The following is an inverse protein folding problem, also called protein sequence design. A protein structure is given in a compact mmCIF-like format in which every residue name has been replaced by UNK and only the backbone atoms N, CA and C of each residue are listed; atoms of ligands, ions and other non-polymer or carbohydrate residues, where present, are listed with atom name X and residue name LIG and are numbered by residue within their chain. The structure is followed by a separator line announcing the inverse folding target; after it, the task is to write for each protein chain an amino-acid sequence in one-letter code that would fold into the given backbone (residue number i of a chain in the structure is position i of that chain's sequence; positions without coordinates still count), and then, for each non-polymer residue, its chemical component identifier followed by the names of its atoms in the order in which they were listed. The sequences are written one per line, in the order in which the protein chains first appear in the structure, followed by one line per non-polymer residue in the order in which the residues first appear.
data_IF_265754705188
#
_entry.id   IF_265754705188
#
_cell.length_a   1.000
_cell.length_b   1.000
_cell.length_c   1.000
_cell.angle_alpha   90.00
_cell.angle_beta   90.00
_cell.angle_gamma   90.00
#
_symmetry.space_group_name_H-M   'P 1'
#
loop_
_entity.id
_entity.type
_entity.pdbx_description
1 polymer ?
#
# COMPACT_ATOMS: atom_id res chain seq x y z
N UNK A 1 -20.60 -17.94 10.86
CA UNK A 1 -21.54 -17.33 10.86
C UNK A 1 -20.55 -16.11 10.67
N UNK A 2 -21.32 -15.21 9.46
CA UNK A 2 -21.06 -13.80 8.43
C UNK A 2 -21.23 -12.63 9.32
N UNK A 3 -20.13 -12.06 9.49
CA UNK A 3 -19.83 -10.69 10.58
C UNK A 3 -20.98 -9.95 9.38
N UNK A 4 -21.92 -9.53 10.57
CA UNK A 4 -22.50 -8.50 10.35
C UNK A 4 -21.96 -7.14 9.48
N UNK A 5 -23.13 -6.99 7.91
CA UNK A 5 -22.50 -5.86 7.85
C UNK A 5 -22.31 -4.59 8.60
N UNK A 6 -22.83 -4.25 9.34
CA UNK A 6 -22.42 -2.91 10.29
C UNK A 6 -21.54 -2.82 11.41
N UNK A 7 -20.97 -4.62 11.11
CA UNK A 7 -20.00 -4.98 11.98
C UNK A 7 -18.56 -4.98 11.03
N UNK A 8 -18.62 -4.92 9.72
CA UNK A 8 -17.38 -4.76 8.87
C UNK A 8 -16.69 -4.28 8.47
N UNK A 9 -15.08 -3.65 8.98
CA UNK A 9 -14.42 -2.54 8.42
C UNK A 9 -14.54 -2.61 7.32
N UNK A 10 -14.30 -1.42 6.18
CA UNK A 10 -14.25 -1.20 5.37
C UNK A 10 -13.18 -0.27 5.01
N UNK A 11 -12.43 -1.22 3.89
CA UNK A 11 -10.99 -0.04 3.18
C UNK A 11 -11.85 0.22 1.90
N UNK A 12 -10.70 1.86 1.66
CA UNK A 12 -11.57 3.05 0.86
C UNK A 12 -10.16 3.29 0.67
N UNK A 13 -9.81 2.76 -0.86
CA UNK A 13 -8.53 3.29 -1.67
C UNK A 13 -8.60 4.21 -2.41
N UNK A 14 -8.31 5.32 -2.50
CA UNK A 14 -8.47 6.54 -3.59
C UNK A 14 -6.98 6.49 -4.44
N UNK A 15 -7.14 6.54 -5.75
CA UNK A 15 -6.10 6.22 -6.58
C UNK A 15 -5.67 7.51 -7.72
N UNK A 16 -4.62 8.12 -8.08
CA UNK A 16 -4.33 8.52 -9.21
C UNK A 16 -3.73 8.43 -10.30
N UNK A 17 -3.62 9.23 -11.13
CA UNK A 17 -2.71 8.44 -12.16
C UNK A 17 -1.45 9.15 -12.27
N UNK A 18 -0.42 8.27 -11.96
CA UNK A 18 0.49 8.18 -11.21
C UNK A 18 1.71 9.30 -12.43
N UNK A 19 2.55 10.26 -11.34
CA UNK A 19 3.64 10.69 -12.25
C UNK A 19 4.61 9.82 -12.46
N UNK A 20 4.94 8.66 -11.92
CA UNK A 20 6.11 8.21 -11.69
C UNK A 20 7.04 8.45 -13.35
N UNK A 21 6.63 9.21 -14.44
CA UNK A 21 7.68 9.53 -15.39
C UNK A 21 8.43 10.34 -14.80
N UNK A 22 8.02 11.70 -13.65
CA UNK A 22 8.35 12.61 -13.26
C UNK A 22 9.01 12.17 -11.80
N UNK A 23 9.61 11.51 -11.69
CA UNK A 23 9.86 10.77 -9.77
C UNK A 23 11.51 10.71 -10.17
N UNK A 24 12.38 11.35 -9.42
CA UNK A 24 13.40 11.52 -9.32
C UNK A 24 14.30 9.89 -8.83
N UNK A 25 14.48 9.35 -9.38
CA UNK A 25 15.07 7.68 -9.28
C UNK A 25 16.68 7.42 -9.22
N UNK A 26 17.25 6.95 -8.23
CA UNK A 26 18.79 6.50 -7.80
C UNK A 26 18.45 4.91 -8.06
N UNK A 27 19.43 4.82 -8.70
CA UNK A 27 19.96 3.16 -9.44
C UNK A 27 21.44 2.69 -9.16
N UNK A 28 21.44 1.46 -8.77
CA UNK A 28 23.02 0.91 -8.60
C UNK A 28 23.42 0.43 -9.68
N UNK A 29 24.98 -0.06 -9.91
CA UNK A 29 25.08 -0.73 -10.69
C UNK A 29 24.66 -1.16 -11.68
N UNK A 30 23.46 -2.37 -11.15
CA UNK A 30 23.38 -3.25 -11.66
C UNK A 30 21.69 -2.79 -12.52
N UNK A 31 22.04 -1.30 -12.37
CA UNK A 31 20.32 -0.92 -12.74
C UNK A 31 18.87 -0.82 -11.73
N UNK A 32 18.95 -1.65 -10.50
CA UNK A 32 18.03 -1.76 -9.85
C UNK A 32 17.68 -0.46 -9.18
N UNK A 33 16.63 0.28 -8.56
CA UNK A 33 15.75 1.28 -8.26
C UNK A 33 16.39 1.44 -6.82
N UNK A 34 17.06 2.10 -6.34
CA UNK A 34 17.35 2.00 -4.56
C UNK A 34 16.67 2.88 -4.07
N UNK A 35 16.58 4.10 -4.55
CA UNK A 35 15.30 5.13 -3.90
C UNK A 35 14.34 5.97 -4.87
N UNK A 36 12.99 6.77 -4.84
CA UNK A 36 12.48 7.45 -5.61
C UNK A 36 12.24 8.54 -4.99
N UNK A 37 12.19 9.85 -5.33
CA UNK A 37 12.14 10.83 -4.26
C UNK A 37 12.33 10.79 -3.08
N UNK A 38 13.89 10.55 -3.13
CA UNK A 38 14.54 9.75 -1.84
C UNK A 38 14.17 8.69 -0.76
N UNK A 39 13.27 8.01 -1.04
CA UNK A 39 12.13 7.27 -0.16
C UNK A 39 12.90 5.81 -0.39
N UNK A 40 12.91 5.07 -0.28
CA UNK A 40 13.08 3.27 -0.54
C UNK A 40 11.68 3.06 -1.00
N UNK A 41 11.84 2.60 -2.64
CA UNK A 41 10.71 2.11 -2.91
C UNK A 41 10.28 0.29 -2.44
N UNK A 42 9.16 0.57 -2.86
CA UNK A 42 8.06 -0.36 -2.52
C UNK A 42 8.18 -1.79 -2.75
N UNK A 43 8.81 -2.06 -3.64
CA UNK A 43 9.50 -3.32 -4.22
C UNK A 43 9.31 -3.18 -6.12
N UNK A 44 9.45 -1.71 -6.20
CA UNK A 44 9.64 -1.83 -7.55
C UNK A 44 11.24 -1.83 -7.52
N UNK A 45 11.80 -2.45 -8.78
CA UNK A 45 13.40 -2.78 -9.14
C UNK A 45 14.01 -2.28 -9.68
N UNK A 46 13.97 -2.28 -11.12
CA UNK A 46 14.46 -2.01 -12.44
C UNK A 46 14.05 -0.70 -12.98
N UNK A 47 12.56 -1.27 -13.11
CA UNK A 47 11.80 -0.11 -14.15
C UNK A 47 10.37 0.84 -13.27
N UNK A 48 10.69 1.82 -13.53
CA UNK A 48 9.03 2.79 -12.28
C UNK A 48 7.93 2.33 -14.12
N UNK A 49 7.14 1.63 -13.69
CA UNK A 49 5.59 1.39 -14.51
C UNK A 49 4.99 2.90 -15.22
N UNK A 50 5.60 3.09 -16.73
CA UNK A 50 4.77 4.25 -17.15
C UNK A 50 3.73 4.00 -17.34
N UNK A 51 2.65 5.49 -17.21
CA UNK A 51 1.43 5.58 -17.30
C UNK A 51 0.17 4.46 -16.10
N UNK A 52 0.88 4.51 -14.98
CA UNK A 52 0.49 3.55 -13.76
C UNK A 52 -0.37 4.72 -13.20
N UNK A 53 -1.03 3.99 -12.21
CA UNK A 53 -1.54 4.39 -10.61
C UNK A 53 -1.07 4.60 -9.56
N UNK A 54 -0.92 5.48 -8.53
CA UNK A 54 -0.25 5.98 -7.16
C UNK A 54 -0.93 5.50 -6.01
N UNK A 55 -1.25 5.31 -5.10
CA UNK A 55 -2.22 5.50 -3.47
C UNK A 55 -2.25 6.77 -3.80
N UNK A 56 -3.25 7.78 -3.29
CA UNK A 56 -3.59 9.00 -3.02
C UNK A 56 -3.69 9.05 -1.49
N UNK A 57 -4.54 7.68 -0.76
CA UNK A 57 -4.86 7.66 0.40
C UNK A 57 -5.58 6.32 0.65
N UNK A 58 -4.98 5.46 1.67
CA UNK A 58 -6.13 4.79 2.52
C UNK A 58 -7.00 4.83 3.64
N UNK A 59 -8.18 4.66 3.21
CA UNK A 59 -9.08 4.82 4.50
C UNK A 59 -9.31 3.51 4.81
N UNK A 60 -8.88 3.17 7.03
CA UNK A 60 -9.89 2.24 7.09
C UNK A 60 -10.79 3.03 7.85
N UNK A 61 -11.85 2.51 7.47
CA UNK A 61 -13.44 3.23 8.38
C UNK A 61 -13.91 1.47 9.05
N UNK A 62 -13.93 1.78 10.21
CA UNK A 62 -14.47 0.96 11.58
C UNK A 62 -15.83 1.08 11.90
N UNK A 63 -16.76 -0.13 12.12
CA UNK A 63 -17.77 0.08 12.77
C UNK A 63 -17.82 0.69 14.19
N UNK A 64 -18.85 1.88 14.35
CA UNK A 64 -18.80 2.75 15.83
C UNK A 64 -17.66 3.86 15.65
N UNK A 65 -16.88 3.98 14.87
CA UNK A 65 -15.44 4.80 14.72
C UNK A 65 -15.60 5.62 13.65
N UNK A 66 -14.30 6.63 13.47
CA UNK A 66 -13.63 7.07 12.73
C UNK A 66 -12.80 7.00 11.99
N UNK A 67 -12.77 7.27 10.33
CA UNK A 67 -11.74 6.41 9.29
C UNK A 67 -10.36 7.03 9.63
N UNK A 68 -9.62 6.08 9.67
CA UNK A 68 -8.33 6.53 9.76
C UNK A 68 -7.40 6.45 8.48
N UNK A 69 -6.74 7.55 8.20
CA UNK A 69 -6.13 8.07 7.06
C UNK A 69 -4.35 7.58 7.42
N UNK A 70 -3.64 7.19 5.83
CA UNK A 70 -2.66 6.58 6.43
C UNK A 70 -1.73 7.29 5.26
N UNK A 71 -1.46 8.18 4.58
CA UNK A 71 -1.30 9.21 3.36
C UNK A 71 0.58 9.32 3.17
N UNK A 72 0.86 9.18 4.54
CA UNK A 72 2.40 9.84 4.66
C UNK A 72 3.11 8.85 4.28
N UNK A 73 2.50 7.17 5.00
CA UNK A 73 3.28 6.14 5.32
C UNK A 73 2.89 5.03 3.60
N UNK A 74 2.67 5.79 2.34
CA UNK A 74 2.24 5.51 0.90
C UNK A 74 2.59 5.83 -0.05
N UNK A 75 3.67 6.97 0.35
CA UNK A 75 4.28 7.97 -1.03
C UNK A 75 4.91 6.99 -2.01
N UNK A 76 4.78 7.16 -3.42
CA UNK A 76 5.08 6.42 -4.39
C UNK A 76 5.38 4.91 -3.82
N UNK A 77 4.22 4.71 -3.61
CA UNK A 77 3.24 3.13 -3.81
C UNK A 77 2.35 3.35 -4.74
N UNK A 78 3.17 2.33 -6.01
CA UNK A 78 2.30 2.31 -7.72
C UNK A 78 1.98 1.19 -7.69
N UNK A 79 0.71 0.79 -8.81
CA UNK A 79 0.05 -0.12 -9.07
C UNK A 79 -0.92 -0.57 -7.97
N UNK A 80 -1.25 -0.13 -6.63
CA UNK A 80 -2.19 -0.99 -6.10
C UNK A 80 -3.15 -1.72 -6.59
N UNK A 81 -3.32 -2.90 -5.40
CA UNK A 81 -4.33 -3.82 -6.23
C UNK A 81 -5.62 -3.00 -6.18
N UNK A 82 -6.53 -3.46 -6.93
CA UNK A 82 -8.02 -2.99 -7.27
C UNK A 82 -8.90 -4.48 -6.84
N UNK A 83 -8.15 -5.96 -6.81
CA UNK A 83 -9.02 -6.81 -6.65
C UNK A 83 -8.99 -7.02 -5.29
N UNK A 84 -10.19 -7.34 -4.54
CA UNK A 84 -10.35 -7.43 -2.63
C UNK A 84 -9.98 -8.33 -2.38
N UNK A 85 -9.84 -9.66 -3.47
CA UNK A 85 -9.51 -10.94 -3.02
C UNK A 85 -8.06 -10.55 -1.97
N UNK A 86 -6.73 -10.05 -2.82
CA UNK A 86 -6.04 -10.02 -2.58
C UNK A 86 -5.48 -8.67 -1.69
N UNK A 87 -6.85 -8.16 -0.56
CA UNK A 87 -6.91 -6.99 0.28
C UNK A 87 -7.58 -7.47 1.23
N UNK A 88 -6.77 -7.64 2.46
CA UNK A 88 -7.15 -8.27 3.68
C UNK A 88 -7.25 -7.08 4.79
N UNK A 89 -8.10 -6.84 5.83
CA UNK A 89 -7.99 -6.18 7.11
C UNK A 89 -8.14 -6.87 8.39
N UNK A 90 -7.53 -6.59 9.45
CA UNK A 90 -8.32 -7.46 10.33
C UNK A 90 -7.67 -6.32 11.49
N UNK A 91 -8.58 -6.23 12.63
CA UNK A 91 -7.67 -5.41 13.51
C UNK A 91 -8.09 -6.61 15.00
N UNK A 92 -7.16 -5.77 16.27
CA UNK A 92 -7.19 -6.58 17.12
C UNK A 92 -8.01 -5.53 18.12
N UNK A 93 -7.77 -4.34 18.45
CA UNK A 93 -8.47 -3.49 18.59
C UNK A 93 -9.24 -2.00 18.05
N UNK A 94 -9.99 -0.95 18.22
CA UNK A 94 -10.36 0.23 17.50
C UNK A 94 -8.91 0.60 17.19
N UNK A 95 -7.77 0.64 17.74
CA UNK A 95 -6.60 1.55 17.25
C UNK A 95 -5.51 0.89 16.63
N UNK A 96 -5.36 -0.72 16.75
CA UNK A 96 -4.75 -1.64 16.11
C UNK A 96 -5.04 -2.07 14.81
N UNK A 97 -4.89 -1.61 14.49
CA UNK A 97 -5.57 -2.26 12.54
C UNK A 97 -4.47 -2.66 12.11
N UNK A 98 -4.33 -4.09 10.94
CA UNK A 98 -3.66 -4.82 10.33
C UNK A 98 -4.42 -4.90 8.84
N UNK A 99 -3.18 -4.19 7.71
CA UNK A 99 -3.56 -3.91 6.41
C UNK A 99 -2.77 -4.73 5.57
N UNK A 100 -3.11 -5.81 4.87
CA UNK A 100 -2.49 -6.77 3.53
C UNK A 100 -3.04 -6.32 2.56
N UNK A 101 -2.21 -6.23 1.53
CA UNK A 101 -2.38 -5.72 0.33
C UNK A 101 -1.26 -6.54 -0.76
N UNK A 102 -1.40 -7.21 -1.64
CA UNK A 102 -0.92 -7.78 -2.77
C UNK A 102 -0.86 -6.80 -4.17
N UNK A 103 0.25 -5.98 -4.16
CA UNK A 103 0.60 -4.79 -5.25
C UNK A 103 1.04 -5.08 -6.66
N UNK A 104 1.37 -4.50 -7.38
CA UNK A 104 2.15 -5.06 -8.34
C UNK A 104 1.19 -6.03 -9.41
N UNK A 105 2.28 -6.20 -10.61
CA UNK A 105 1.83 -7.08 -11.32
C UNK A 105 3.53 -7.87 -12.27
N UNK A 106 3.48 -9.45 -12.26
CA UNK A 106 4.57 -9.45 -12.62
C UNK A 106 5.50 -10.09 -12.30
N UNK A 107 7.03 -9.80 -12.83
CA UNK A 107 8.24 -9.45 -11.71
C UNK A 107 8.25 -7.64 -11.13
N UNK A 108 7.20 -7.17 -10.78
CA UNK A 108 7.10 -6.11 -9.88
C UNK A 108 5.66 -6.40 -8.98
N UNK A 109 5.59 -7.49 -8.71
CA UNK A 109 4.87 -8.19 -7.77
C UNK A 109 5.16 -8.11 -6.54
N UNK A 110 4.36 -7.59 -5.26
CA UNK A 110 5.08 -6.88 -3.83
C UNK A 110 4.01 -7.12 -3.29
N UNK A 111 3.82 -7.95 -1.82
CA UNK A 111 3.33 -7.31 -0.30
C UNK A 111 3.72 -6.32 0.31
N UNK A 112 2.45 -6.01 0.89
CA UNK A 112 2.60 -4.75 1.53
C UNK A 112 2.09 -5.68 3.25
N UNK A 113 2.33 -5.49 4.25
CA UNK A 113 1.74 -5.67 5.75
C UNK A 113 2.06 -3.99 6.13
N UNK A 114 1.49 -3.94 6.90
CA UNK A 114 1.26 -2.42 8.05
C UNK A 114 0.04 -2.99 8.86
N UNK A 115 1.34 -2.23 10.29
CA UNK A 115 0.16 -2.03 11.22
C UNK A 115 0.26 -0.61 12.00
N UNK A 116 -1.04 -0.34 11.71
CA UNK A 116 -1.72 0.97 11.90
C UNK A 116 -1.88 1.15 13.65
N UNK A 117 -1.70 2.07 14.12
CA UNK A 117 -1.89 2.23 15.40
C UNK A 117 -2.30 3.85 15.48
N UNK A 118 -3.23 4.20 16.46
CA UNK A 118 -4.31 5.59 16.47
C UNK A 118 -3.97 6.50 15.43
N UNK A 119 -4.13 6.07 14.32
CA UNK A 119 -4.08 6.34 12.73
C UNK A 119 -3.18 6.52 12.51
N UNK A 120 -1.89 6.31 13.01
CA UNK A 120 -0.57 6.24 12.02
C UNK A 120 0.31 5.18 11.97
N UNK A 121 0.58 4.64 10.76
CA UNK A 121 1.50 3.64 10.32
C UNK A 121 2.55 3.52 11.31
N UNK A 122 2.95 2.40 11.87
CA UNK A 122 3.72 2.69 13.34
C UNK A 122 4.85 0.79 12.83
N UNK A 123 4.26 0.11 12.11
CA UNK A 123 5.21 -1.19 11.39
C UNK A 123 4.44 -1.23 9.40
N UNK A 124 5.94 -1.39 8.51
CA UNK A 124 5.79 -1.81 7.57
C UNK A 124 6.21 -2.89 6.94
N UNK A 125 6.32 -4.04 6.58
CA UNK A 125 6.82 -5.23 6.02
C UNK A 125 6.62 -5.20 4.36
N UNK A 126 7.55 -5.31 3.93
CA UNK A 126 7.38 -5.18 2.04
C UNK A 126 8.38 -6.66 2.18
N UNK A 127 7.25 -7.53 1.20
CA UNK A 127 7.68 -8.94 0.49
C UNK A 127 7.82 -8.52 -0.78
N UNK A 128 8.93 -8.82 -1.33
CA UNK A 128 9.14 -9.05 -2.64
C UNK A 128 8.64 -10.29 -3.17
N UNK A 129 7.82 -10.89 -3.86
CA UNK A 129 6.81 -11.96 -3.91
C UNK A 129 8.04 -12.61 -5.37
N UNK A 130 8.75 -13.94 -5.00
CA UNK A 130 9.74 -14.44 -6.20
C UNK A 130 8.96 -14.96 -6.92
N UNK A 131 8.63 -14.73 -8.38
CA UNK A 131 7.97 -15.94 -9.21
C UNK A 131 8.56 -16.92 -9.18
#
# INVERSE_FOLDING_TARGET
PKIPTAQRSKVVIDIYPSNASYRKQVKDADGNITSIDKVKPWGIDKELPEGMTEIKSIRVQQPGRGSVFVREAIKNMFQPTMDFENIGVTSIDDDHIFLYMINGSGANRYTTLWTIKEGKVISQIIFKNPE
#
